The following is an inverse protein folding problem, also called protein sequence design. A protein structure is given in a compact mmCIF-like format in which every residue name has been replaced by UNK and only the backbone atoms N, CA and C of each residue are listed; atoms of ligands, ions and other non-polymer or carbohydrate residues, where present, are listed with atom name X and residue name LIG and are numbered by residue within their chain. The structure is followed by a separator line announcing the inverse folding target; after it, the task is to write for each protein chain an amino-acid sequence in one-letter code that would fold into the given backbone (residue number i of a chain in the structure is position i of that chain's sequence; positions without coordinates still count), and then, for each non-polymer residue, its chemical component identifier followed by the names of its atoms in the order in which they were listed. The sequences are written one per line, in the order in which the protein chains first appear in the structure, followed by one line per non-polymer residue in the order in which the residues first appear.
data_IF_348328007522
#
_entry.id   IF_348328007522
#
_cell.length_a   1.000
_cell.length_b   1.000
_cell.length_c   1.000
_cell.angle_alpha   90.00
_cell.angle_beta   90.00
_cell.angle_gamma   90.00
#
_symmetry.space_group_name_H-M   'P 1'
#
loop_
_entity.id
_entity.type
_entity.pdbx_description
1 polymer ?
#
# COMPACT_ATOMS: atom_id res chain seq x y z
N UNK A 1 -1.11 -10.72 51.10
CA UNK A 1 -0.70 -9.66 49.41
C UNK A 1 -1.63 -9.15 49.36
N UNK A 2 -2.66 -9.95 49.69
CA UNK A 2 -4.47 -9.37 49.20
C UNK A 2 -4.55 -7.79 49.71
N UNK A 3 -4.09 -7.96 51.31
CA UNK A 3 -4.13 -7.14 52.14
C UNK A 3 -3.37 -5.96 51.77
N UNK A 4 -2.12 -5.87 51.35
CA UNK A 4 -1.15 -4.53 50.88
C UNK A 4 -1.50 -4.14 49.72
N UNK A 5 -2.61 -4.69 48.87
CA UNK A 5 -3.79 -4.45 47.51
C UNK A 5 -4.57 -3.30 47.79
N UNK A 6 -5.16 -3.29 49.15
CA UNK A 6 -6.15 -2.63 49.55
C UNK A 6 -5.68 -1.73 50.48
N UNK A 7 -4.91 -1.46 51.23
CA UNK A 7 -4.26 -0.51 52.26
C UNK A 7 -3.49 0.66 51.60
N UNK A 8 -4.61 1.54 53.17
CA UNK A 8 -4.69 3.11 52.17
C UNK A 8 -3.18 3.80 52.16
N UNK A 9 -2.24 3.22 53.09
CA UNK A 9 -1.08 3.80 53.35
C UNK A 9 -0.07 3.06 52.57
N UNK A 10 -0.50 2.23 51.14
CA UNK A 10 0.43 1.23 50.30
C UNK A 10 0.05 1.47 49.35
N UNK A 11 0.97 2.00 48.15
CA UNK A 11 0.99 2.30 46.60
C UNK A 11 1.66 1.24 45.84
N UNK A 12 1.05 0.30 45.18
CA UNK A 12 1.35 -1.03 44.40
C UNK A 12 2.02 -0.32 42.97
N UNK A 13 3.25 -0.59 43.06
CA UNK A 13 3.76 -0.39 41.88
C UNK A 13 4.08 -1.81 40.90
N UNK A 14 3.31 -2.98 40.43
CA UNK A 14 3.10 -3.56 40.20
C UNK A 14 3.83 -3.40 38.76
N UNK A 15 4.55 -4.56 38.31
CA UNK A 15 5.10 -4.87 37.20
C UNK A 15 6.44 -4.18 36.92
N UNK A 16 6.85 -3.83 38.00
CA UNK A 16 8.20 -2.65 37.73
C UNK A 16 9.41 -3.68 38.64
N UNK A 17 10.84 -2.77 38.43
CA UNK A 17 11.65 -3.50 39.11
C UNK A 17 12.37 -2.03 39.80
N UNK A 18 12.85 -2.80 41.15
CA UNK A 18 13.92 -1.82 41.50
C UNK A 18 15.03 -1.44 40.95
N UNK A 19 15.72 -0.26 40.31
CA UNK A 19 16.81 -0.68 39.80
C UNK A 19 18.11 0.30 41.29
N UNK A 20 17.53 1.00 41.41
CA UNK A 20 18.52 1.67 42.72
C UNK A 20 17.82 2.09 44.18
N UNK A 21 18.18 1.93 45.25
CA UNK A 21 18.40 2.19 46.31
C UNK A 21 19.76 3.15 47.04
N UNK A 22 19.19 4.07 47.33
CA UNK A 22 20.01 4.90 48.24
C UNK A 22 19.30 5.30 49.52
N UNK A 23 20.17 6.11 50.57
CA UNK A 23 19.81 6.77 51.91
C UNK A 23 19.85 5.99 53.02
N UNK A 24 19.15 5.81 54.17
CA UNK A 24 19.07 5.07 55.43
C UNK A 24 17.73 5.01 55.53
N UNK A 25 17.74 3.61 56.61
CA UNK A 25 16.51 3.29 57.09
C UNK A 25 15.77 4.67 57.36
N UNK A 26 14.31 4.62 57.27
CA UNK A 26 13.40 5.59 57.53
C UNK A 26 13.54 6.89 56.71
N UNK A 27 14.89 6.96 55.98
CA UNK A 27 14.85 7.95 54.64
C UNK A 27 15.44 7.38 53.90
N UNK A 28 14.83 6.95 52.81
CA UNK A 28 15.50 6.47 51.65
C UNK A 28 14.40 6.09 50.03
N UNK A 29 15.80 6.72 49.08
CA UNK A 29 15.16 6.91 47.59
C UNK A 29 15.17 5.54 46.91
N UNK A 30 14.00 5.08 46.49
CA UNK A 30 14.12 4.10 45.89
C UNK A 30 13.57 4.47 44.13
N UNK A 31 14.55 4.34 43.24
CA UNK A 31 14.41 4.32 41.50
C UNK A 31 13.83 2.82 41.28
N UNK A 32 12.87 3.20 41.08
CA UNK A 32 11.84 1.88 40.08
C UNK A 32 11.47 1.91 38.78
N UNK A 33 11.74 1.27 37.97
CA UNK A 33 11.31 0.95 36.50
C UNK A 33 9.96 -0.19 36.28
N UNK A 34 8.74 0.94 36.38
CA UNK A 34 7.44 0.15 35.97
C UNK A 34 7.98 -0.05 34.32
N UNK A 35 7.54 -1.11 33.77
CA UNK A 35 7.87 -1.93 32.77
C UNK A 35 6.36 -1.27 32.20
N UNK A 36 6.51 -1.57 30.88
CA UNK A 36 5.51 -0.97 30.18
C UNK A 36 4.31 -2.15 29.97
N UNK A 37 2.79 -2.21 30.75
CA UNK A 37 1.67 -3.37 30.49
C UNK A 37 1.27 -3.40 29.24
N UNK A 38 0.85 -2.58 28.47
CA UNK A 38 0.14 -2.67 27.07
C UNK A 38 -1.04 -2.87 27.57
N UNK A 39 -1.91 -2.77 29.21
CA UNK A 39 -3.09 -3.18 29.24
C UNK A 39 -3.41 -1.96 30.02
N UNK A 40 -4.54 -1.51 30.08
CA UNK A 40 -4.87 -0.37 30.96
C UNK A 40 -5.29 -1.19 32.23
N UNK A 41 -4.35 -1.14 33.20
CA UNK A 41 -5.06 -1.49 34.84
C UNK A 41 -6.33 -1.22 35.40
N UNK A 42 -6.71 0.10 35.08
CA UNK A 42 -8.33 0.44 35.43
C UNK A 42 -9.49 -0.15 34.68
N UNK A 43 -9.13 -0.73 33.61
CA UNK A 43 -9.98 -1.41 32.63
C UNK A 43 -10.00 -2.97 33.04
N UNK A 44 -9.09 -3.60 33.43
CA UNK A 44 -8.54 -5.22 33.30
C UNK A 44 -9.52 -5.34 34.01
N UNK A 45 -10.45 -6.31 33.93
CA UNK A 45 -11.25 -6.90 34.75
C UNK A 45 -10.90 -8.41 35.41
N UNK A 46 -9.17 -8.66 34.93
CA UNK A 46 -9.14 -10.32 34.97
C UNK A 46 -9.65 -11.06 34.57
N UNK A 47 -10.61 -11.00 34.05
CA UNK A 47 -11.52 -11.98 33.42
C UNK A 47 -10.76 -13.11 32.29
N UNK A 48 -9.56 -13.16 31.98
CA UNK A 48 -8.91 -13.88 30.87
C UNK A 48 -9.20 -14.20 30.09
N UNK A 49 -10.62 -13.50 29.39
CA UNK A 49 -11.34 -13.43 27.70
C UNK A 49 -9.97 -13.46 26.69
N UNK A 50 -8.97 -13.01 27.05
CA UNK A 50 -7.79 -11.94 26.27
C UNK A 50 -7.04 -12.94 25.82
N UNK A 51 -6.85 -14.11 27.03
CA UNK A 51 -5.65 -15.03 26.73
C UNK A 51 -6.27 -16.21 25.74
N UNK A 52 -7.96 -16.31 25.34
CA UNK A 52 -8.62 -16.90 24.82
C UNK A 52 -8.25 -16.84 23.23
N UNK A 53 -8.28 -15.40 23.25
CA UNK A 53 -8.12 -15.48 21.66
C UNK A 53 -6.56 -14.27 20.94
N UNK A 54 -5.60 -14.90 22.10
CA UNK A 54 -4.52 -14.24 21.57
C UNK A 54 -4.22 -15.08 20.38
N UNK A 55 -3.29 -14.95 19.48
CA UNK A 55 -3.07 -16.22 18.16
C UNK A 55 -1.02 -16.21 18.70
N UNK A 56 -0.68 -15.62 19.48
CA UNK A 56 0.67 -15.87 19.87
C UNK A 56 1.13 -16.50 20.60
N UNK A 57 1.42 -17.17 20.68
CA UNK A 57 2.52 -17.89 21.83
C UNK A 57 4.02 -18.08 21.95
N UNK A 58 4.37 -17.55 23.35
CA UNK A 58 5.94 -16.86 23.74
C UNK A 58 5.95 -18.08 24.77
N UNK A 59 7.42 -18.09 25.30
CA UNK A 59 8.39 -19.14 26.16
C UNK A 59 7.62 -18.59 27.31
N UNK A 60 7.68 -19.79 28.43
CA UNK A 60 6.58 -19.29 29.22
C UNK A 60 7.96 -18.90 30.77
N UNK A 61 8.25 -17.21 30.92
CA UNK A 61 9.55 -17.28 31.38
C UNK A 61 9.43 -17.65 32.97
N UNK A 62 8.01 -17.14 33.49
CA UNK A 62 7.88 -18.10 35.08
C UNK A 62 8.24 -19.09 35.38
N UNK A 63 7.91 -20.69 34.11
CA UNK A 63 7.99 -21.50 33.91
C UNK A 63 9.50 -21.79 33.78
N UNK A 64 10.43 -21.28 33.78
CA UNK A 64 11.88 -21.42 32.78
C UNK A 64 11.82 -22.24 31.69
N UNK A 65 10.55 -21.65 30.91
CA UNK A 65 10.78 -21.91 29.05
C UNK A 65 10.38 -23.33 29.28
N UNK A 66 9.84 -24.48 30.37
CA UNK A 66 9.19 -25.20 30.17
C UNK A 66 7.90 -25.23 29.61
N UNK A 67 7.36 -24.70 29.67
CA UNK A 67 6.20 -24.41 28.95
C UNK A 67 6.05 -23.05 28.34
N UNK A 68 4.83 -22.77 27.45
CA UNK A 68 4.47 -21.87 26.60
C UNK A 68 2.78 -21.63 27.07
N UNK A 69 2.85 -19.67 26.91
CA UNK A 69 1.68 -19.51 27.00
C UNK A 69 1.20 -18.46 26.09
N UNK A 70 -0.40 -17.41 25.81
CA UNK A 70 -0.21 -16.60 25.00
C UNK A 70 0.34 -15.38 24.99
N UNK A 71 0.97 -14.56 24.63
CA UNK A 71 1.52 -13.11 24.38
C UNK A 71 1.13 -12.40 25.52
N UNK A 72 -0.10 -11.88 25.69
CA UNK A 72 -1.07 -11.59 26.88
C UNK A 72 -0.84 -12.56 27.86
N UNK A 73 -1.14 -12.49 29.07
CA UNK A 73 -0.68 -13.54 30.65
C UNK A 73 -0.72 -12.28 31.71
N UNK A 74 -0.85 -13.07 32.72
CA UNK A 74 -0.68 -12.69 34.11
C UNK A 74 0.96 -13.13 34.20
N UNK A 75 1.55 -11.50 34.85
CA UNK A 75 3.15 -12.06 35.10
C UNK A 75 3.34 -13.07 35.88
N UNK A 76 2.38 -13.47 36.43
CA UNK A 76 2.59 -14.86 37.71
C UNK A 76 1.14 -15.55 38.16
N UNK A 77 0.74 -16.41 38.31
CA UNK A 77 -0.66 -16.42 39.23
C UNK A 77 -1.00 -16.37 39.83
N UNK A 78 -0.48 -15.92 41.12
CA UNK A 78 -1.13 -14.86 41.72
C UNK A 78 -0.37 -13.46 41.75
N UNK A 79 -0.53 -13.19 40.68
CA UNK A 79 -0.25 -11.07 39.94
C UNK A 79 -1.09 -10.12 41.43
N UNK A 80 -0.65 -9.44 41.92
CA UNK A 80 -1.09 -8.51 42.29
C UNK A 80 -1.17 -6.98 42.32
N UNK A 81 -1.85 -6.14 41.57
CA UNK A 81 -3.43 -6.41 41.15
C UNK A 81 -3.58 -7.74 40.02
N UNK A 82 -4.28 -8.32 39.87
CA UNK A 82 -4.72 -9.64 38.85
C UNK A 82 -4.64 -9.21 37.29
N UNK A 83 -3.97 -8.12 37.09
CA UNK A 83 -3.54 -7.19 35.38
C UNK A 83 -2.66 -7.78 34.98
N UNK A 84 -3.55 -8.40 33.33
CA UNK A 84 -2.97 -9.15 32.14
C UNK A 84 -1.85 -8.03 31.78
N UNK A 85 -0.44 -8.53 30.84
CA UNK A 85 0.27 -8.13 30.59
C UNK A 85 0.44 -8.45 29.03
N UNK A 86 1.09 -7.75 28.14
CA UNK A 86 1.54 -8.08 26.72
C UNK A 86 2.93 -8.04 26.75
N UNK A 87 3.97 -9.20 26.29
CA UNK A 87 4.77 -9.02 26.10
C UNK A 87 5.17 -8.67 24.75
N UNK A 88 6.12 -7.52 24.89
CA UNK A 88 6.47 -6.98 23.31
C UNK A 88 7.79 -6.98 23.21
N UNK A 89 8.85 -7.62 22.38
CA UNK A 89 9.91 -8.05 22.18
C UNK A 89 10.43 -6.50 20.87
N UNK A 90 9.85 -5.95 20.53
CA UNK A 90 10.31 -4.62 19.93
C UNK A 90 9.13 -4.41 18.59
N UNK A 91 9.93 -3.92 17.93
CA UNK A 91 8.94 -3.69 16.33
C UNK A 91 9.87 -5.02 15.36
N UNK A 92 8.62 -5.45 14.67
CA UNK A 92 9.17 -6.56 13.78
C UNK A 92 10.00 -5.76 12.46
N UNK A 93 10.68 -6.30 12.02
CA UNK A 93 11.24 -5.18 10.54
C UNK A 93 10.74 -5.37 9.59
N UNK A 94 9.27 -6.11 9.28
CA UNK A 94 8.69 -6.02 8.29
C UNK A 94 7.83 -5.07 8.67
N UNK A 95 7.32 -4.83 9.81
CA UNK A 95 6.25 -3.63 10.28
C UNK A 95 7.50 -1.99 10.13
N UNK A 96 8.54 -2.09 10.48
CA UNK A 96 9.39 -0.88 10.58
C UNK A 96 9.38 -0.64 9.15
N UNK A 97 9.93 -1.50 8.33
CA UNK A 97 10.13 -0.93 6.56
C UNK A 97 8.65 -0.69 5.98
N UNK A 98 7.62 -1.24 6.61
CA UNK A 98 6.29 -0.68 5.82
C UNK A 98 5.67 0.71 6.31
N UNK A 99 5.75 0.98 5.29
CA UNK A 99 5.27 2.69 5.04
C UNK A 99 3.95 3.25 5.74
N UNK A 100 2.69 2.28 5.97
CA UNK A 100 1.95 2.16 6.92
C UNK A 100 1.95 2.07 8.51
N UNK A 101 3.52 0.97 8.64
CA UNK A 101 3.84 0.38 9.55
C UNK A 101 2.58 -0.87 10.28
N UNK A 102 2.30 -1.13 9.02
CA UNK A 102 1.44 -1.85 8.96
C UNK A 102 1.61 -3.51 9.70
N UNK A 103 0.98 -4.22 10.80
CA UNK A 103 1.42 -5.38 11.44
C UNK A 103 1.21 -6.54 10.97
N UNK A 104 2.08 -6.86 9.69
CA UNK A 104 1.69 -8.50 9.04
C UNK A 104 2.09 -9.42 10.18
N UNK A 105 3.12 -9.25 11.39
CA UNK A 105 2.72 -10.46 12.18
C UNK A 105 1.28 -11.05 12.78
N UNK A 106 0.89 -9.66 12.91
CA UNK A 106 -0.39 -9.92 13.83
C UNK A 106 -1.42 -10.95 13.06
N UNK A 107 -1.80 -10.55 11.13
CA UNK A 107 -2.66 -10.81 10.62
C UNK A 107 -1.85 -12.11 10.01
N UNK A 108 -0.71 -12.39 9.77
CA UNK A 108 -0.33 -13.75 9.66
C UNK A 108 -0.79 -14.72 10.63
N UNK A 109 -0.25 -14.51 12.25
CA UNK A 109 -0.70 -15.21 13.38
C UNK A 109 -3.06 -15.52 13.35
N UNK A 110 -2.77 -14.63 13.07
CA UNK A 110 -4.51 -14.79 12.87
C UNK A 110 -5.13 -15.65 11.52
N UNK A 111 -4.62 -15.33 10.06
CA UNK A 111 -4.51 -16.92 9.18
C UNK A 111 -3.78 -17.85 9.60
N UNK A 112 -2.74 -17.94 10.45
CA UNK A 112 -2.44 -19.35 11.07
C UNK A 112 -3.10 -20.50 11.80
N UNK A 113 -4.33 -19.49 12.27
CA UNK A 113 -5.51 -19.53 13.13
C UNK A 113 -6.87 -19.95 12.56
N UNK A 114 -6.92 -19.89 10.90
CA UNK A 114 -8.13 -19.80 9.66
C UNK A 114 -9.09 -18.65 10.25
N UNK A 115 -8.79 -17.04 11.37
CA UNK A 115 -9.38 -16.42 11.85
C UNK A 115 -9.38 -15.59 10.64
N UNK A 116 -9.84 -15.70 9.58
CA UNK A 116 -9.57 -14.55 7.80
C UNK A 116 -10.43 -13.69 8.39
N UNK A 117 -11.44 -13.38 8.88
CA UNK A 117 -12.26 -11.99 9.09
C UNK A 117 -11.60 -11.44 10.13
N UNK A 118 -11.00 -12.02 11.50
CA UNK A 118 -10.36 -10.74 12.05
C UNK A 118 -8.91 -10.52 11.58
N UNK A 119 -8.35 -11.68 10.84
CA UNK A 119 -7.10 -11.21 9.56
C UNK A 119 -7.67 -10.04 9.10
N UNK A 120 -8.50 -9.87 8.03
CA UNK A 120 -8.78 -8.68 7.65
C UNK A 120 -9.34 -7.55 8.22
N UNK A 121 -10.27 -8.00 9.06
CA UNK A 121 -10.11 -6.41 10.42
C UNK A 121 -8.74 -6.13 10.93
N UNK A 122 -8.03 -6.98 11.22
CA UNK A 122 -6.47 -5.77 11.14
C UNK A 122 -5.21 -5.44 10.80
N UNK A 123 -6.22 -6.21 9.14
CA UNK A 123 -5.59 -5.14 8.21
C UNK A 123 -5.71 -3.97 8.08
N UNK A 124 -7.49 -3.59 7.61
CA UNK A 124 -8.03 -2.30 7.91
C UNK A 124 -7.55 -1.45 9.13
N UNK A 125 -7.38 -1.93 10.27
CA UNK A 125 -6.71 -0.97 11.03
C UNK A 125 -5.92 0.27 10.45
N UNK A 126 -4.92 -0.29 9.40
CA UNK A 126 -3.80 0.11 9.33
C UNK A 126 -3.95 0.57 8.04
N UNK A 127 -4.65 0.25 6.87
CA UNK A 127 -4.63 -0.12 5.61
C UNK A 127 -6.46 -0.12 5.00
N UNK A 128 -6.87 0.61 3.94
CA UNK A 128 -7.90 0.99 3.96
C UNK A 128 -8.12 0.15 2.46
N UNK A 129 -6.90 -0.27 1.60
CA UNK A 129 -6.86 -0.94 0.25
C UNK A 129 -6.25 -2.05 0.73
N UNK A 130 -6.57 -2.76 1.37
CA UNK A 130 -5.77 -4.67 1.41
C UNK A 130 -5.94 -5.16 0.08
N UNK A 131 -6.49 -5.27 -0.60
CA UNK A 131 -6.90 -5.67 -1.79
C UNK A 131 -6.10 -4.84 -3.33
N UNK A 132 -6.07 -3.79 -3.00
CA UNK A 132 -5.05 -3.24 -3.97
C UNK A 132 -3.58 -3.32 -3.04
N UNK A 133 -3.81 -3.61 -2.28
CA UNK A 133 -2.00 -3.39 -1.64
C UNK A 133 -1.40 -4.93 -1.12
N UNK A 134 -2.44 -5.86 -1.71
CA UNK A 134 -1.86 -7.36 -2.06
C UNK A 134 -1.67 -7.56 -2.98
N UNK A 135 -2.09 -6.52 -4.59
CA UNK A 135 -1.42 -6.68 -5.42
C UNK A 135 -0.46 -5.90 -6.25
N UNK A 136 -0.52 -4.79 -5.68
CA UNK A 136 0.71 -3.67 -6.45
C UNK A 136 1.50 -3.53 -5.50
N UNK A 137 2.13 -3.89 -4.25
CA UNK A 137 2.48 -3.28 -3.23
C UNK A 137 3.93 -3.74 -3.91
N UNK A 138 5.04 -2.75 -3.65
CA UNK A 138 6.31 -2.41 -3.67
C UNK A 138 7.01 -3.78 -2.32
N UNK A 139 6.22 -4.44 -2.08
CA UNK A 139 6.67 -5.08 -0.51
C UNK A 139 7.74 -4.85 -0.33
N UNK A 140 8.53 -3.82 0.41
CA UNK A 140 9.81 -3.56 1.42
C UNK A 140 9.27 -4.37 2.53
N UNK A 141 8.32 -4.96 3.29
CA UNK A 141 8.19 -5.65 4.46
C UNK A 141 8.90 -6.90 4.15
N UNK A 142 8.80 -7.57 2.66
CA UNK A 142 9.23 -8.69 2.69
C UNK A 142 10.90 -8.73 2.64
N UNK A 143 11.32 -7.60 1.90
CA UNK A 143 12.95 -7.35 1.77
C UNK A 143 13.53 -7.40 3.02
N UNK A 144 13.20 -6.72 4.21
CA UNK A 144 13.46 -6.65 5.48
C UNK A 144 13.25 -7.82 6.09
N UNK A 145 12.32 -8.97 5.42
CA UNK A 145 12.02 -10.10 6.72
C UNK A 145 12.79 -10.94 6.97
N UNK A 146 13.14 -10.76 8.46
CA UNK A 146 14.11 -12.00 9.28
C UNK A 146 14.36 -12.97 8.31
N UNK A 147 12.85 -14.08 8.40
CA UNK A 147 12.75 -15.28 7.26
C UNK A 147 14.09 -15.46 6.56
N UNK A 148 14.33 -14.38 5.73
CA UNK A 148 15.34 -14.31 4.50
C UNK A 148 16.72 -14.38 4.98
N UNK A 149 17.31 -14.51 6.29
CA UNK A 149 18.38 -15.02 7.31
C UNK A 149 18.67 -16.69 7.12
N UNK A 150 17.39 -16.93 6.97
CA UNK A 150 17.52 -18.44 7.46
C UNK A 150 17.34 -19.45 5.96
N UNK A 151 16.30 -18.46 4.98
CA UNK A 151 15.64 -19.09 3.83
C UNK A 151 15.19 -18.32 2.85
N UNK A 152 13.75 -18.56 2.40
CA UNK A 152 12.81 -16.96 2.06
C UNK A 152 12.06 -16.02 2.54
N UNK A 153 11.84 -15.00 1.95
CA UNK A 153 10.35 -14.14 3.04
C UNK A 153 9.39 -14.88 2.95
N UNK A 154 8.98 -14.72 4.35
CA UNK A 154 7.58 -14.97 3.89
C UNK A 154 6.81 -13.70 2.80
N UNK A 155 6.23 -14.48 2.12
CA UNK A 155 5.07 -13.99 1.20
C UNK A 155 4.11 -13.00 1.85
N UNK A 156 4.33 -12.11 1.89
CA UNK A 156 3.41 -10.65 3.23
C UNK A 156 2.54 -10.26 2.00
N UNK A 157 2.20 -10.06 0.81
CA UNK A 157 1.83 -9.10 0.12
C UNK A 157 0.81 -10.14 -0.48
N UNK A 158 1.25 -11.32 -1.30
CA UNK A 158 0.10 -12.84 -1.48
C UNK A 158 -0.90 -12.86 -0.22
N UNK A 159 0.39 -12.91 1.14
CA UNK A 159 -0.91 -13.53 2.14
C UNK A 159 -2.22 -12.30 2.55
N UNK A 160 -1.72 -11.28 2.03
CA UNK A 160 -2.53 -10.14 2.17
C UNK A 160 -3.98 -10.13 1.47
N UNK A 161 -3.11 -10.00 0.06
CA UNK A 161 -4.10 -10.69 -0.75
C UNK A 161 -4.99 -12.28 -0.87
N UNK A 162 -5.01 -12.96 -0.43
CA UNK A 162 -5.65 -14.17 0.21
C UNK A 162 -6.52 -13.83 1.20
N UNK A 163 -5.95 -12.90 1.86
CA UNK A 163 -7.16 -12.83 2.75
C UNK A 163 -8.33 -11.43 2.54
N UNK A 164 -7.45 -10.55 1.40
CA UNK A 164 -9.04 -9.45 0.92
C UNK A 164 -10.26 -10.40 0.30
N UNK A 165 -9.36 -11.10 -0.92
CA UNK A 165 -10.17 -11.95 -1.80
C UNK A 165 -11.10 -13.19 -1.00
N UNK A 166 -10.58 -13.19 0.23
CA UNK A 166 -11.40 -14.73 0.89
C UNK A 166 -12.65 -13.49 1.64
N UNK A 167 -12.24 -12.26 2.29
CA UNK A 167 -13.01 -11.19 2.79
C UNK A 167 -14.01 -11.15 1.95
N UNK A 168 -13.79 -10.76 0.29
CA UNK A 168 -14.73 -10.20 -0.49
C UNK A 168 -15.83 -11.57 -0.83
N UNK A 169 -15.35 -12.92 -0.84
CA UNK A 169 -16.10 -14.08 -0.22
C UNK A 169 -17.13 -14.42 0.63
N UNK A 170 -17.01 -14.13 1.50
CA UNK A 170 -16.95 -14.09 2.99
C UNK A 170 -18.07 -12.65 3.87
N UNK A 171 -19.17 -11.75 3.23
CA UNK A 171 -18.85 -10.81 3.85
C UNK A 171 -19.97 -11.16 5.01
N UNK A 172 -20.57 -12.04 5.73
CA UNK A 172 -21.26 -12.34 6.80
C UNK A 172 -20.17 -12.60 8.04
N UNK A 173 -19.33 -13.11 7.19
CA UNK A 173 -18.19 -13.60 8.71
C UNK A 173 -17.24 -11.82 9.21
N UNK A 174 -17.01 -11.39 7.52
CA UNK A 174 -16.54 -10.13 8.35
C UNK A 174 -17.72 -9.43 8.60
N UNK A 175 -18.57 -8.83 8.45
CA UNK A 175 -19.43 -8.08 8.79
C UNK A 175 -19.57 -8.66 10.85
N UNK A 176 -19.48 -9.76 11.00
CA UNK A 176 -19.76 -10.21 12.24
C UNK A 176 -18.26 -9.81 13.14
N UNK A 177 -17.41 -9.98 12.35
CA UNK A 177 -15.48 -9.78 13.16
C UNK A 177 -15.21 -8.19 13.43
N UNK A 178 -16.43 -7.36 12.36
CA UNK A 178 -16.26 -5.85 12.79
C UNK A 178 -17.31 -5.81 13.54
N UNK A 179 -18.25 -6.40 14.12
CA UNK A 179 -19.22 -6.03 15.10
C UNK A 179 -18.61 -5.41 16.14
N UNK A 180 -19.12 -4.38 16.93
CA UNK A 180 -18.82 -4.11 18.26
C UNK A 180 -19.18 -4.88 19.33
N UNK A 181 -17.71 -5.55 19.90
CA UNK A 181 -17.91 -6.44 20.71
C UNK A 181 -17.73 -6.11 22.19
N UNK A 182 -17.76 -4.52 22.64
CA UNK A 182 -18.38 -3.92 23.47
C UNK A 182 -19.24 -2.63 23.40
N UNK A 183 -19.95 -2.45 24.36
CA UNK A 183 -21.15 -1.09 24.05
C UNK A 183 -20.29 0.41 23.52
N UNK A 184 -18.88 0.50 24.41
CA UNK A 184 -18.13 1.45 24.17
C UNK A 184 -17.59 1.45 22.76
N UNK A 185 -17.67 0.23 22.02
CA UNK A 185 -16.93 0.33 20.53
C UNK A 185 -18.41 0.62 19.37
N UNK A 186 -19.59 1.09 20.18
CA UNK A 186 -21.03 0.73 19.47
C UNK A 186 -21.37 2.38 18.95
N UNK A 187 -20.91 3.19 19.69
CA UNK A 187 -21.30 4.58 19.62
C UNK A 187 -20.76 5.28 18.37
N UNK A 188 -21.76 5.58 17.55
CA UNK A 188 -21.23 6.37 16.10
C UNK A 188 -20.58 7.96 16.78
N UNK A 189 -19.42 8.11 16.17
CA UNK A 189 -18.93 9.57 16.59
C UNK A 189 -19.49 10.59 16.39
N UNK A 190 -19.50 11.15 17.30
CA UNK A 190 -20.09 12.39 17.87
C UNK A 190 -20.06 13.28 16.33
N UNK A 191 -21.11 14.12 15.92
CA UNK A 191 -20.82 14.71 14.64
C UNK A 191 -20.42 16.10 15.10
N UNK A 192 -18.97 16.48 14.70
CA UNK A 192 -18.43 17.36 14.82
C UNK A 192 -18.74 18.96 14.12
N UNK A 193 -19.91 18.71 13.60
CA UNK A 193 -20.47 19.84 12.71
C UNK A 193 -19.15 20.64 11.40
N UNK A 194 -18.30 19.91 11.35
CA UNK A 194 -17.22 20.49 10.64
C UNK A 194 -17.09 19.98 9.19
N UNK A 195 -17.18 20.50 7.75
CA UNK A 195 -17.19 20.13 7.17
C UNK A 195 -15.65 19.96 6.14
N UNK A 196 -15.36 19.61 5.53
CA UNK A 196 -13.86 19.16 4.38
C UNK A 196 -14.17 18.76 3.84
N UNK A 197 -13.72 19.36 2.25
CA UNK A 197 -13.75 19.27 0.84
C UNK A 197 -11.98 18.32 1.12
N UNK A 198 -12.26 17.19 -0.26
CA UNK A 198 -10.96 16.49 0.08
C UNK A 198 -11.11 17.00 -2.15
N UNK A 199 -10.00 17.08 -2.02
CA UNK A 199 -10.15 17.80 -3.69
C UNK A 199 -8.88 16.29 -4.20
N UNK A 200 -9.48 15.44 -5.07
CA UNK A 200 -8.89 14.05 -5.83
C UNK A 200 -9.51 12.45 -5.44
N UNK A 201 -9.82 11.56 -5.55
CA UNK A 201 -10.34 10.53 -5.49
C UNK A 201 -9.10 9.28 -5.15
N UNK A 202 -8.03 9.57 -5.30
CA UNK A 202 -6.69 8.57 -5.06
C UNK A 202 -6.35 7.71 -4.21
N UNK A 203 -5.80 7.32 -3.72
CA UNK A 203 -5.35 6.90 -2.37
C UNK A 203 -5.20 7.65 -0.96
N UNK A 204 -4.77 8.69 -1.42
CA UNK A 204 -4.47 9.43 -0.08
C UNK A 204 -5.95 10.63 -0.09
N UNK A 205 -6.29 10.50 -0.95
CA UNK A 205 -8.03 11.19 -0.50
C UNK A 205 -9.22 10.16 -0.34
N UNK A 206 -8.88 9.36 -0.42
CA UNK A 206 -10.19 8.06 -0.15
C UNK A 206 -9.73 7.59 1.48
N UNK A 207 -8.29 7.90 1.52
CA UNK A 207 -7.74 7.52 2.91
C UNK A 207 -8.58 8.52 4.03
N UNK A 208 -8.00 9.96 3.32
CA UNK A 208 -8.50 11.15 4.59
C UNK A 208 -9.80 10.77 4.89
N UNK A 209 -10.35 11.29 3.39
CA UNK A 209 -11.92 10.69 3.59
C UNK A 209 -12.66 9.96 4.39
N UNK A 210 -12.15 8.44 5.00
CA UNK A 210 -12.46 7.41 5.94
C UNK A 210 -11.86 7.83 6.73
N UNK A 211 -10.73 8.49 7.14
CA UNK A 211 -10.53 8.55 8.67
C UNK A 211 -10.83 10.31 9.36
N UNK A 212 -11.26 10.89 8.15
CA UNK A 212 -12.13 12.07 8.79
C UNK A 212 -13.62 12.00 9.00
N UNK A 213 -14.28 10.62 8.31
CA UNK A 213 -15.88 10.27 8.42
C UNK A 213 -15.40 9.62 9.74
N UNK A 214 -14.56 8.70 9.81
CA UNK A 214 -14.45 7.90 10.79
C UNK A 214 -14.67 8.91 12.33
N UNK A 215 -13.99 9.87 12.34
CA UNK A 215 -13.90 10.99 13.54
C UNK A 215 -15.07 12.03 13.76
N UNK A 216 -16.21 11.21 12.78
CA UNK A 216 -17.70 12.56 12.60
C UNK A 216 -17.20 13.61 12.44
N UNK A 217 -16.78 14.20 11.41
CA UNK A 217 -16.79 14.98 10.08
C UNK A 217 -17.91 14.41 8.89
N UNK A 218 -18.04 15.74 8.18
CA UNK A 218 -18.84 15.81 6.82
C UNK A 218 -17.93 15.71 6.13
N UNK A 219 -17.62 14.90 5.24
CA UNK A 219 -16.48 15.03 3.71
C UNK A 219 -17.17 14.72 2.60
N UNK A 220 -17.13 15.56 1.79
CA UNK A 220 -17.08 15.84 0.33
C UNK A 220 -15.50 15.09 -0.47
N UNK A 221 -15.89 14.60 -1.39
CA UNK A 221 -14.86 13.88 -2.21
C UNK A 221 -14.78 14.79 -3.61
N UNK A 222 -14.19 15.26 -4.23
CA UNK A 222 -14.04 15.99 -5.35
C UNK A 222 -13.27 15.61 -6.28
N UNK A 223 -13.79 14.69 -7.49
CA UNK A 223 -12.84 14.05 -8.25
C UNK A 223 -13.24 14.49 -9.94
N UNK A 224 -11.92 15.07 -10.88
CA UNK A 224 -11.92 15.18 -11.86
C UNK A 224 -12.59 14.37 -13.01
N UNK A 225 -12.48 12.81 -12.54
CA UNK A 225 -12.45 11.96 -13.54
C UNK A 225 -14.03 11.35 -13.61
N UNK A 226 -14.58 10.27 -14.21
CA UNK A 226 -16.38 9.95 -14.46
C UNK A 226 -16.15 8.72 -13.34
N UNK A 227 -14.80 8.50 -12.57
CA UNK A 227 -14.55 7.06 -11.93
C UNK A 227 -13.91 7.77 -10.75
N UNK A 228 -13.83 7.29 -9.26
CA UNK A 228 -13.24 7.02 -8.56
C UNK A 228 -11.90 6.18 -8.40
N UNK A 229 -10.78 6.14 -7.42
CA UNK A 229 -9.75 5.55 -7.18
C UNK A 229 -8.35 6.48 -7.73
N UNK A 230 -8.15 7.25 -8.50
CA UNK A 230 -7.11 7.98 -9.17
C UNK A 230 -6.34 6.76 -9.61
N UNK A 231 -5.07 6.99 -9.76
CA UNK A 231 -4.17 6.17 -10.31
C UNK A 231 -4.39 4.68 -10.26
N UNK A 232 -5.17 4.43 -8.89
CA UNK A 232 -5.12 2.65 -8.64
C UNK A 232 -6.20 2.40 -9.84
N UNK A 233 -7.25 2.91 -10.22
CA UNK A 233 -7.95 3.03 -11.40
C UNK A 233 -7.53 3.42 -12.78
N UNK A 234 -7.15 4.17 -12.73
CA UNK A 234 -6.47 4.68 -14.58
C UNK A 234 -5.09 4.34 -14.47
N UNK A 235 -4.30 4.58 -13.71
CA UNK A 235 -2.65 3.80 -13.92
C UNK A 235 -2.79 2.32 -13.88
N UNK A 236 -3.25 2.26 -13.27
CA UNK A 236 -2.67 0.16 -13.05
C UNK A 236 -3.33 -0.27 -13.81
N UNK A 237 -2.97 -1.21 -15.16
CA UNK A 237 -3.90 -2.10 -15.74
C UNK A 237 -4.75 -2.90 -14.87
N UNK A 238 -6.02 -3.36 -15.38
CA UNK A 238 -6.79 -4.33 -14.42
C UNK A 238 -6.82 -5.66 -14.37
N UNK A 239 -5.78 -6.20 -15.78
CA UNK A 239 -5.04 -7.36 -15.28
C UNK A 239 -4.30 -7.51 -14.41
N UNK A 240 -3.39 -6.39 -13.78
CA UNK A 240 -2.79 -6.22 -12.34
C UNK A 240 -3.48 -5.85 -11.30
N UNK A 241 -4.80 -5.10 -11.35
CA UNK A 241 -5.36 -4.49 -10.35
C UNK A 241 -6.78 -4.50 -10.93
N UNK A 242 -7.76 -6.01 -10.40
CA UNK A 242 -8.99 -5.92 -10.99
C UNK A 242 -10.02 -4.88 -10.51
N UNK A 243 -10.81 -4.22 -11.59
CA UNK A 243 -11.56 -2.96 -11.04
C UNK A 243 -12.47 -2.93 -10.23
N UNK A 244 -13.17 -4.31 -10.17
CA UNK A 244 -14.61 -4.72 -9.28
C UNK A 244 -14.25 -4.92 -7.52
N UNK A 245 -12.63 -5.31 -7.83
CA UNK A 245 -11.86 -5.06 -6.28
C UNK A 245 -11.90 -3.83 -5.91
N UNK A 246 -11.21 -3.43 -6.74
CA UNK A 246 -11.17 -1.51 -6.02
C UNK A 246 -12.21 -1.01 -6.13
N UNK A 247 -13.33 -1.53 -6.88
CA UNK A 247 -14.83 -0.69 -6.81
C UNK A 247 -15.14 -1.19 -5.10
N UNK A 248 -15.01 -2.57 -4.86
CA UNK A 248 -15.84 -2.81 -3.40
C UNK A 248 -15.05 -1.89 -2.37
N UNK A 249 -13.83 -1.80 -2.19
CA UNK A 249 -13.12 -0.99 -1.19
C UNK A 249 -13.18 0.44 -1.30
N UNK A 250 -14.06 0.97 -2.09
CA UNK A 250 -13.83 1.91 -2.43
C UNK A 250 -15.69 2.51 -1.94
N UNK A 251 -16.24 1.89 -2.33
CA UNK A 251 -17.57 1.51 -1.89
C UNK A 251 -17.89 1.55 -0.67
N UNK A 252 -17.26 0.66 0.43
CA UNK A 252 -16.71 0.87 1.87
C UNK A 252 -16.79 1.82 2.20
N UNK A 253 -15.75 2.68 1.59
CA UNK A 253 -15.62 4.21 2.18
C UNK A 253 -16.42 5.18 2.17
N UNK A 254 -17.65 4.88 0.69
CA UNK A 254 -18.46 5.59 0.25
C UNK A 254 -19.49 5.37 1.76
N UNK A 255 -19.56 4.23 1.84
CA UNK A 255 -20.47 3.39 2.96
C UNK A 255 -20.75 4.07 3.91
N UNK A 256 -19.89 4.67 4.66
CA UNK A 256 -19.51 5.45 5.82
C UNK A 256 -20.13 6.29 5.78
N UNK A 257 -20.44 7.24 4.42
CA UNK A 257 -21.68 8.54 4.64
C UNK A 257 -20.37 9.47 3.68
N UNK A 258 -19.46 9.28 3.29
CA UNK A 258 -18.69 10.57 2.36
C UNK A 258 -19.54 10.61 0.77
N UNK A 259 -19.67 12.13 1.62
CA UNK A 259 -20.22 12.28 -0.75
C UNK A 259 -19.00 12.49 -1.66
N UNK A 260 -19.30 11.42 -2.81
CA UNK A 260 -18.47 11.52 -3.82
C UNK A 260 -19.20 12.04 -5.05
N UNK A 261 -18.26 13.47 -5.22
CA UNK A 261 -18.66 13.95 -6.57
C UNK A 261 -17.45 14.03 -7.92
N UNK A 262 -18.06 13.36 -8.45
CA UNK A 262 -17.52 12.75 -10.06
C UNK A 262 -17.48 13.74 -10.81
N UNK A 263 -16.81 13.75 -11.73
CA UNK A 263 -16.44 14.43 -13.19
C UNK A 263 -16.64 16.20 -12.73
N UNK A 264 -16.04 16.12 -11.29
CA UNK A 264 -16.14 17.46 -10.75
C UNK A 264 -14.60 18.42 -10.45
N UNK A 265 -14.15 18.78 -11.38
CA UNK A 265 -12.40 19.39 -11.43
C UNK A 265 -12.38 20.78 -10.36
N UNK A 266 -11.83 20.63 -9.51
CA UNK A 266 -11.38 21.75 -8.84
C UNK A 266 -10.27 22.82 -9.06
N UNK A 267 -10.91 23.63 -9.78
CA UNK A 267 -9.60 24.68 -10.44
C UNK A 267 -8.93 25.40 -9.20
N UNK A 268 -9.89 25.80 -8.39
CA UNK A 268 -9.72 26.63 -7.58
C UNK A 268 -10.01 26.43 -6.21
N UNK A 269 -9.27 25.98 -5.25
CA UNK A 269 -8.80 25.06 -4.36
C UNK A 269 -9.54 26.13 -2.47
N UNK A 270 -9.06 27.51 -3.32
CA UNK A 270 -9.98 28.93 -2.39
C UNK A 270 -10.95 29.00 -2.08
N UNK A 271 -11.61 28.81 -3.27
CA UNK A 271 -12.94 29.01 -3.61
C UNK A 271 -13.70 27.75 -2.87
N UNK A 272 -13.28 26.73 -2.41
CA UNK A 272 -14.24 25.45 -1.49
C UNK A 272 -14.40 26.16 -0.19
N UNK A 273 -13.18 27.30 0.79
CA UNK A 273 -13.26 27.81 1.77
C UNK A 273 -14.59 28.71 1.32
N UNK A 274 -14.49 29.57 0.56
CA UNK A 274 -15.48 30.60 0.13
C UNK A 274 -17.30 29.79 0.21
N UNK A 275 -17.34 28.41 -0.23
CA UNK A 275 -18.18 27.61 0.15
C UNK A 275 -18.66 26.90 1.02
N UNK A 276 -17.99 27.24 2.28
CA UNK A 276 -17.97 26.76 3.40
C UNK A 276 -17.94 25.73 4.10
N UNK A 277 -16.66 24.90 3.52
CA UNK A 277 -15.68 24.05 4.05
C UNK A 277 -14.73 24.90 4.74
N UNK A 278 -14.74 23.70 6.21
CA UNK A 278 -13.67 24.30 7.22
C UNK A 278 -12.37 23.94 6.71
N UNK A 279 -11.87 23.02 5.96
CA UNK A 279 -10.68 22.88 5.68
C UNK A 279 -10.78 21.88 4.13
N UNK A 280 -9.37 21.98 3.66
CA UNK A 280 -9.62 21.61 2.56
C UNK A 280 -8.15 20.49 2.26
N UNK A 281 -8.02 19.16 1.74
CA UNK A 281 -7.37 18.53 1.33
C UNK A 281 -7.07 18.11 -0.14
N UNK A 282 -5.80 18.43 -0.41
CA UNK A 282 -5.03 18.00 -1.88
C UNK A 282 -4.24 17.39 -2.07
N UNK A 283 -5.34 16.25 -2.95
CA UNK A 283 -4.70 14.75 -2.58
C UNK A 283 -5.17 14.20 -4.48
N UNK A 284 -4.24 15.60 -5.31
CA UNK A 284 -4.50 15.38 -6.62
C UNK A 284 -3.41 14.44 -7.62
N UNK A 285 -2.43 14.32 -6.81
CA UNK A 285 -1.46 13.44 -7.47
C UNK A 285 -0.41 14.09 -8.35
N UNK A 286 0.61 13.87 -9.48
CA UNK A 286 1.46 14.07 -10.30
C UNK A 286 0.92 13.51 -11.48
N UNK A 287 -0.12 14.09 -12.05
CA UNK A 287 -0.28 13.75 -13.65
C UNK A 287 0.24 14.48 -14.68
N UNK A 288 1.40 15.40 -14.71
CA UNK A 288 2.14 15.97 -15.51
C UNK A 288 3.21 15.36 -16.33
N UNK A 289 2.80 14.65 -16.96
CA UNK A 289 4.25 14.00 -17.75
C UNK A 289 5.65 14.80 -18.13
N UNK A 290 6.35 13.89 -18.28
CA UNK A 290 7.89 14.98 -18.93
C UNK A 290 8.39 14.56 -20.30
N UNK A 291 8.06 15.43 -20.82
CA UNK A 291 8.40 15.33 -22.47
C UNK A 291 9.63 15.28 -22.67
N UNK A 292 10.32 14.47 -23.36
CA UNK A 292 11.61 14.01 -24.38
C UNK A 292 11.74 15.32 -25.32
N UNK A 293 12.47 16.00 -25.10
CA UNK A 293 13.54 17.37 -25.56
C UNK A 293 13.92 16.80 -27.05
N UNK A 294 13.14 16.10 -27.84
CA UNK A 294 13.06 15.26 -29.47
C UNK A 294 12.79 15.95 -30.49
N UNK A 295 12.85 16.23 -31.54
CA UNK A 295 12.03 16.20 -33.22
C UNK A 295 11.32 14.93 -33.23
N UNK A 296 10.04 15.69 -33.50
CA UNK A 296 8.99 14.82 -33.60
C UNK A 296 7.93 14.36 -32.29
N UNK A 297 8.52 14.70 -31.33
CA UNK A 297 7.78 14.68 -30.02
C UNK A 297 6.52 14.86 -29.87
N UNK A 298 5.97 15.74 -30.82
CA UNK A 298 4.49 16.86 -31.10
C UNK A 298 3.25 15.84 -31.97
N UNK A 299 4.25 14.95 -32.59
CA UNK A 299 3.70 14.37 -33.57
C UNK A 299 2.31 13.58 -32.85
N UNK A 300 1.13 13.12 -33.99
CA UNK A 300 -0.37 13.30 -33.69
C UNK A 300 0.06 11.37 -32.88
N UNK A 301 0.61 10.63 -33.05
CA UNK A 301 0.27 8.98 -32.87
C UNK A 301 1.61 9.11 -31.62
N UNK A 302 2.28 10.01 -31.29
CA UNK A 302 3.05 10.37 -29.65
C UNK A 302 2.17 10.00 -28.50
N UNK A 303 2.17 9.12 -27.46
CA UNK A 303 1.52 9.44 -26.64
C UNK A 303 1.85 9.47 -25.04
N UNK A 304 1.65 9.75 -24.08
CA UNK A 304 2.10 9.86 -22.91
C UNK A 304 1.18 8.62 -22.57
N UNK A 305 2.88 7.79 -21.50
CA UNK A 305 2.02 6.61 -21.07
C UNK A 305 0.85 6.55 -19.98
N UNK A 306 0.92 7.93 -19.20
CA UNK A 306 -0.08 8.07 -18.55
C UNK A 306 -1.38 8.01 -18.89
N UNK A 307 -1.50 8.88 -20.27
CA UNK A 307 -3.07 8.92 -20.67
C UNK A 307 -3.37 7.99 -21.62
N UNK A 308 -2.51 7.09 -22.48
CA UNK A 308 -2.37 5.70 -22.93
C UNK A 308 -2.74 5.21 -21.69
N UNK A 309 -2.36 5.00 -20.61
CA UNK A 309 -2.96 3.55 -19.52
C UNK A 309 -4.30 3.88 -19.23
N UNK A 310 -4.23 5.69 -18.74
CA UNK A 310 -5.94 6.22 -18.44
C UNK A 310 -6.98 5.73 -19.66
N UNK A 311 -6.80 6.08 -20.77
CA UNK A 311 -7.62 5.83 -21.61
C UNK A 311 -7.72 4.23 -21.88
N UNK A 312 -6.82 3.58 -21.80
CA UNK A 312 -7.03 2.11 -22.04
C UNK A 312 -8.33 1.41 -20.75
N UNK A 313 -7.66 1.89 -19.39
CA UNK A 313 -8.98 1.88 -18.66
C UNK A 313 -9.81 2.11 -18.25
N UNK A 314 -9.94 3.54 -19.12
CA UNK A 314 -11.67 3.68 -19.36
C UNK A 314 -12.22 2.80 -20.93
N UNK A 315 -11.82 1.96 -21.44
CA UNK A 315 -11.60 1.28 -21.99
C UNK A 315 -11.78 2.40 -23.51
N UNK A 316 -11.02 3.12 -23.46
CA UNK A 316 -10.58 4.14 -25.15
C UNK A 316 -9.10 3.76 -25.23
N UNK A 317 -9.28 2.84 -26.44
CA UNK A 317 -7.29 2.63 -27.14
C UNK A 317 -7.62 2.89 -28.33
N UNK A 318 -6.36 3.41 -28.88
CA UNK A 318 -5.85 3.64 -30.26
C UNK A 318 -6.30 2.22 -30.93
N UNK A 319 -6.25 1.81 -32.42
CA UNK A 319 -6.19 0.32 -32.91
C UNK A 319 -4.49 0.49 -33.24
N UNK A 320 -4.34 -0.79 -32.56
CA UNK A 320 -2.70 -1.04 -32.44
C UNK A 320 -2.38 -2.54 -33.83
N UNK A 321 -3.88 -2.92 -33.88
CA UNK A 321 -3.26 -4.27 -34.75
C UNK A 321 -2.64 -3.67 -35.69
N UNK A 322 -1.58 -4.87 -35.88
CA UNK A 322 -0.39 -5.25 -36.73
C UNK A 322 0.93 -3.60 -36.86
N UNK A 323 0.26 -3.54 -35.48
CA UNK A 323 1.35 -1.82 -35.30
C UNK A 323 2.65 -2.42 -34.59
N UNK A 324 3.51 -1.87 -34.78
CA UNK A 324 4.88 -1.50 -34.22
C UNK A 324 5.04 -0.66 -32.95
N UNK A 325 5.03 -0.31 -32.02
CA UNK A 325 5.09 0.03 -30.70
C UNK A 325 6.01 -0.18 -30.02
N UNK A 326 6.43 1.55 -29.65
CA UNK A 326 8.20 1.50 -29.02
C UNK A 326 7.24 2.23 -27.83
N UNK A 327 7.67 1.60 -26.41
CA UNK A 327 7.72 1.73 -25.31
C UNK A 327 8.74 2.79 -24.74
N UNK A 328 9.19 4.09 -24.31
CA UNK A 328 10.61 4.62 -23.81
C UNK A 328 10.22 4.79 -22.27
N UNK A 329 11.59 3.83 -21.79
CA UNK A 329 11.16 4.03 -20.40
C UNK A 329 11.60 2.45 -19.74
N UNK A 330 11.78 2.29 -18.27
CA UNK A 330 12.31 0.99 -17.84
C UNK A 330 11.39 1.34 -16.56
N UNK A 331 10.59 2.01 -16.11
CA UNK A 331 9.76 2.00 -14.96
C UNK A 331 8.44 1.42 -14.64
N UNK A 332 7.77 1.36 -13.84
CA UNK A 332 6.58 0.31 -13.60
C UNK A 332 5.56 0.87 -14.78
N UNK A 333 5.58 1.60 -15.00
CA UNK A 333 4.53 2.80 -16.16
C UNK A 333 5.01 2.02 -17.13
N UNK A 334 6.18 1.60 -17.44
CA UNK A 334 6.63 1.28 -19.05
C UNK A 334 6.33 0.16 -19.01
N UNK A 335 6.71 -0.82 -17.93
CA UNK A 335 5.99 -2.03 -18.14
C UNK A 335 4.45 -2.47 -17.91
N UNK A 336 3.98 -1.76 -17.70
CA UNK A 336 2.10 -1.55 -17.39
C UNK A 336 1.97 -1.01 -18.90
N UNK A 337 2.77 -0.02 -19.80
CA UNK A 337 2.09 0.61 -20.93
C UNK A 337 2.41 -0.89 -22.13
N UNK A 338 3.87 -1.25 -22.32
CA UNK A 338 3.95 -2.23 -22.98
C UNK A 338 3.41 -3.40 -22.78
N UNK A 339 3.04 -3.77 -21.58
CA UNK A 339 1.85 -5.06 -21.80
C UNK A 339 0.69 -4.71 -21.64
N UNK A 340 0.13 -3.63 -21.83
CA UNK A 340 -1.25 -2.97 -21.95
C UNK A 340 -1.41 -2.84 -23.62
N UNK A 341 -0.05 -2.49 -24.22
CA UNK A 341 -0.67 -2.04 -25.72
C UNK A 341 -0.62 -3.91 -26.70
N UNK A 342 0.01 -4.78 -25.94
CA UNK A 342 0.46 -6.02 -26.42
C UNK A 342 -0.83 -6.80 -26.23
N UNK A 343 -1.73 -6.95 -24.70
CA UNK A 343 -2.98 -7.05 -24.86
C UNK A 343 -3.55 -6.51 -25.67
N UNK A 344 -4.22 -5.72 -25.33
CA UNK A 344 -5.01 -4.63 -26.09
C UNK A 344 -5.50 -4.43 -27.61
N UNK A 345 -3.81 -4.80 -28.08
CA UNK A 345 -3.65 -5.09 -29.73
C UNK A 345 -3.80 -6.47 -30.29
N UNK A 346 -3.36 -7.34 -29.43
CA UNK A 346 -3.72 -8.82 -29.47
C UNK A 346 -5.11 -9.05 -29.45
N UNK A 347 -6.00 -8.56 -28.39
CA UNK A 347 -7.58 -8.57 -28.40
C UNK A 347 -7.96 -8.21 -29.74
N UNK A 348 -7.79 -6.64 -30.45
CA UNK A 348 -8.06 -6.13 -31.46
C UNK A 348 -7.71 -7.05 -32.44
N UNK A 349 -6.97 -7.94 -32.75
CA UNK A 349 -6.66 -9.07 -33.88
C UNK A 349 -7.05 -10.02 -33.64
N UNK A 350 -7.62 -10.45 -32.34
CA UNK A 350 -8.32 -11.58 -32.31
C UNK A 350 -9.75 -11.60 -32.61
N UNK A 351 -10.15 -10.45 -32.48
CA UNK A 351 -11.43 -9.99 -32.52
C UNK A 351 -12.02 -9.66 -34.48
N UNK A 352 -10.71 -8.68 -34.93
CA UNK A 352 -11.15 -8.29 -36.00
C UNK A 352 -10.61 -9.09 -37.11
N UNK A 353 -9.94 -10.49 -36.85
CA UNK A 353 -9.30 -10.72 -37.54
C UNK A 353 -7.86 -10.07 -38.37
N UNK A 354 -6.29 -9.98 -37.52
CA UNK A 354 -5.20 -9.64 -37.94
C UNK A 354 -4.02 -9.97 -37.42
N UNK A 355 -2.94 -9.26 -37.48
CA UNK A 355 -1.58 -9.63 -37.04
C UNK A 355 -1.40 -8.93 -35.73
N UNK A 356 -1.01 -9.57 -34.20
CA UNK A 356 -0.93 -8.61 -33.01
C UNK A 356 -0.15 -7.79 -33.20
N UNK A 357 0.09 -6.56 -32.79
CA UNK A 357 1.29 -5.67 -32.57
C UNK A 357 3.00 -6.47 -32.30
N UNK A 358 3.94 -5.52 -32.65
CA UNK A 358 4.99 -5.67 -32.24
C UNK A 358 5.17 -5.03 -31.27
N UNK A 359 5.15 -5.29 -29.98
CA UNK A 359 5.80 -4.05 -28.84
C UNK A 359 7.35 -4.28 -28.11
N UNK A 360 8.14 -3.09 -28.57
CA UNK A 360 9.40 -3.25 -27.69
C UNK A 360 9.77 -1.55 -26.50
N UNK A 361 10.17 -2.24 -25.60
CA UNK A 361 10.74 -1.05 -25.10
C UNK A 361 12.39 -0.97 -25.11
N UNK A 362 12.33 0.83 -25.12
CA UNK A 362 14.14 0.97 -25.47
C UNK A 362 14.45 1.70 -24.21
N UNK A 363 14.97 1.25 -23.41
CA UNK A 363 15.63 1.55 -22.60
C UNK A 363 17.20 2.23 -22.60
N UNK A 364 17.07 3.33 -21.88
CA UNK A 364 18.52 3.64 -22.02
C UNK A 364 19.84 3.10 -21.22
N UNK A 365 19.10 1.99 -20.18
CA UNK A 365 20.32 1.25 -19.19
C UNK A 365 20.14 -0.17 -19.47
N UNK A 366 20.76 -0.83 -18.65
CA UNK A 366 20.55 -2.67 -18.78
C UNK A 366 19.78 -2.95 -17.93
N UNK A 367 19.39 -4.21 -18.02
CA UNK A 367 18.28 -4.83 -16.87
C UNK A 367 18.60 -4.61 -15.45
N UNK A 368 19.95 -4.75 -15.11
CA UNK A 368 20.26 -4.54 -13.75
C UNK A 368 19.97 -2.86 -13.07
N UNK A 369 19.92 -2.05 -13.88
CA UNK A 369 19.86 -0.66 -13.49
C UNK A 369 17.75 -0.53 -14.01
N UNK A 370 17.67 -1.14 -14.22
CA UNK A 370 15.76 -1.10 -14.72
C UNK A 370 15.12 -0.83 -13.13
N UNK A 371 14.40 0.19 -12.89
CA UNK A 371 13.49 0.46 -11.66
C UNK A 371 12.25 -0.26 -11.72
N UNK A 372 12.21 -0.81 -12.76
CA UNK A 372 10.57 -2.07 -12.61
C UNK A 372 11.05 -3.17 -11.59
N UNK A 373 9.65 -3.52 -11.14
CA UNK A 373 10.08 -4.49 -10.30
C UNK A 373 10.66 -6.10 -11.49
N UNK A 374 11.11 -6.81 -11.03
CA UNK A 374 11.67 -7.66 -11.59
C UNK A 374 10.86 -8.82 -12.18
N UNK A 375 9.59 -9.31 -11.15
CA UNK A 375 8.39 -9.50 -12.06
C UNK A 375 7.56 -9.52 -12.83
N UNK A 376 7.55 -8.12 -13.00
CA UNK A 376 7.05 -6.99 -13.95
C UNK A 376 7.52 -7.33 -15.28
N UNK A 377 9.12 -7.04 -15.24
CA UNK A 377 9.92 -7.05 -16.32
C UNK A 377 9.42 -8.71 -17.03
N UNK A 378 9.67 -9.71 -16.10
CA UNK A 378 9.34 -11.17 -16.48
C UNK A 378 8.16 -11.59 -16.91
N UNK A 379 7.60 -10.80 -16.80
CA UNK A 379 5.54 -10.73 -17.01
C UNK A 379 5.50 -10.23 -18.49
N UNK A 380 6.41 -9.07 -18.49
CA UNK A 380 6.76 -8.50 -19.78
C UNK A 380 7.23 -9.37 -20.81
N UNK A 381 8.23 -10.19 -20.55
CA UNK A 381 9.13 -11.02 -21.45
C UNK A 381 8.12 -11.93 -21.54
N UNK A 382 7.31 -12.30 -20.87
CA UNK A 382 6.66 -13.99 -20.96
C UNK A 382 5.60 -13.51 -22.05
N UNK A 383 4.88 -12.44 -22.08
CA UNK A 383 3.98 -11.74 -22.71
C UNK A 383 4.01 -11.48 -23.90
N UNK A 384 5.83 -11.46 -24.49
CA UNK A 384 6.60 -11.21 -25.86
C UNK A 384 6.47 -9.69 -26.11
N UNK A 385 6.61 -9.04 -24.67
CA UNK A 385 7.60 -7.80 -25.56
C UNK A 385 9.43 -7.68 -25.29
N UNK A 386 9.37 -7.08 -26.02
CA UNK A 386 10.97 -7.10 -26.95
C UNK A 386 11.82 -5.73 -26.31
N UNK A 387 13.10 -6.35 -25.74
CA UNK A 387 13.55 -4.82 -25.09
C UNK A 387 14.77 -4.79 -25.80
N UNK A 388 14.69 -3.75 -25.81
CA UNK A 388 15.88 -2.74 -26.36
C UNK A 388 16.68 -2.06 -25.59
N UNK A 389 17.94 -2.68 -25.04
CA UNK A 389 18.62 -2.11 -24.03
C UNK A 389 19.44 -1.55 -24.97
N UNK A 390 20.10 -0.36 -23.62
CA UNK A 390 21.19 0.76 -24.25
C UNK A 390 20.48 1.58 -25.50
N UNK A 391 19.45 1.69 -25.40
CA UNK A 391 19.09 2.59 -26.93
C UNK A 391 18.42 4.26 -25.89
N UNK A 392 18.39 4.87 -26.87
CA UNK A 392 18.09 6.86 -26.37
C UNK A 392 17.88 6.91 -27.79
N UNK A 393 16.60 7.61 -27.78
CA UNK A 393 15.93 7.82 -28.43
C UNK A 393 16.19 9.63 -28.62
N UNK A 394 16.82 9.80 -30.02
CA UNK A 394 16.96 11.13 -30.72
C UNK A 394 16.15 11.71 -31.36
N UNK A 395 15.06 11.33 -32.76
CA UNK A 395 14.50 11.69 -32.84
C UNK A 395 13.26 10.63 -33.64
N UNK A 396 12.08 11.37 -33.59
CA UNK A 396 10.47 10.79 -34.03
C UNK A 396 10.69 11.09 -35.65
N UNK A 397 10.59 10.22 -36.42
CA UNK A 397 10.29 10.07 -37.76
C UNK A 397 8.94 9.86 -38.06
N UNK A 398 8.57 11.05 -39.21
CA UNK A 398 7.24 11.13 -39.58
C UNK A 398 7.69 10.65 -41.49
N UNK A 399 6.39 9.90 -41.96
CA UNK A 399 6.17 10.12 -43.05
C UNK A 399 5.62 11.36 -44.07
N UNK A 400 5.31 11.42 -45.50
CA UNK A 400 5.15 12.47 -46.15
C UNK A 400 3.89 12.56 -45.75
N UNK A 401 3.11 12.49 -45.02
CA UNK A 401 1.30 12.37 -44.87
C UNK A 401 1.63 13.01 -43.40
N UNK A 402 2.75 13.03 -42.47
CA UNK A 402 2.48 13.70 -40.99
C UNK A 402 2.69 12.56 -40.36
N UNK A 403 2.39 11.17 -40.39
CA UNK A 403 2.61 10.26 -39.42
C UNK A 403 3.84 9.36 -39.24
N UNK A 404 4.09 8.78 -38.15
CA UNK A 404 5.30 8.31 -37.17
C UNK A 404 5.46 6.78 -38.20
N UNK A 405 6.66 6.76 -38.45
CA UNK A 405 6.97 6.05 -39.27
C UNK A 405 8.50 5.35 -39.03
N UNK A 406 8.85 6.16 -37.80
CA UNK A 406 9.98 5.17 -37.25
C UNK A 406 10.89 6.22 -36.35
N UNK A 407 11.43 5.50 -35.43
CA UNK A 407 12.41 6.14 -34.15
C UNK A 407 13.90 5.95 -34.54
N UNK A 408 14.03 7.33 -34.64
CA UNK A 408 15.85 7.31 -34.67
C UNK A 408 16.11 7.35 -33.25
N UNK A 409 17.10 6.34 -32.70
CA UNK A 409 17.89 5.92 -31.56
C UNK A 409 19.36 6.23 -31.49
N UNK A 410 19.94 6.29 -30.44
CA UNK A 410 21.39 6.13 -30.27
C UNK A 410 21.53 4.75 -29.46
N UNK A 411 22.81 4.30 -29.44
CA UNK A 411 23.50 2.89 -28.84
C UNK A 411 24.28 3.69 -27.63
N UNK A 412 23.48 3.57 -26.31
CA UNK A 412 24.28 4.10 -24.95
C UNK A 412 25.11 2.98 -24.66
N UNK A 413 25.96 4.01 -23.82
CA UNK A 413 27.18 2.78 -22.85
C UNK A 413 27.11 3.61 -21.38
N UNK A 414 27.54 2.53 -20.14
CA UNK A 414 27.29 2.40 -19.10
C UNK A 414 28.49 3.07 -18.34
N UNK A 415 28.45 4.53 -17.94
CA UNK A 415 29.24 5.47 -17.59
C UNK A 415 29.33 5.26 -15.82
N UNK A 416 29.69 6.10 -15.07
CA UNK A 416 29.73 5.99 -13.82
C UNK A 416 28.44 6.00 -13.11
N UNK A 417 27.98 5.77 -11.64
CA UNK A 417 26.97 5.86 -11.13
C UNK A 417 26.53 7.68 -11.11
N UNK A 418 25.25 7.55 -10.81
CA UNK A 418 24.66 8.82 -11.04
C UNK A 418 24.08 9.01 -9.07
N UNK A 419 23.73 10.29 -8.69
CA UNK A 419 23.50 10.73 -7.47
C UNK A 419 22.15 9.28 -6.86
N UNK A 420 21.87 8.42 -7.72
CA UNK A 420 20.69 7.45 -7.36
C UNK A 420 21.19 6.21 -7.18
N UNK A 421 22.87 6.30 -7.25
CA UNK A 421 23.52 5.02 -7.49
C UNK A 421 23.32 3.90 -8.53
N UNK A 422 22.35 4.73 -9.66
CA UNK A 422 22.73 3.97 -11.13
C UNK A 422 23.69 4.27 -12.01
N UNK A 423 23.88 3.68 -12.94
CA UNK A 423 25.14 3.71 -14.08
C UNK A 423 24.51 4.83 -14.83
N UNK A 424 25.80 6.08 -15.57
CA UNK A 424 24.65 6.94 -16.27
C UNK A 424 25.11 6.60 -17.46
N UNK A 425 23.66 7.00 -18.46
CA UNK A 425 23.71 6.20 -19.67
C UNK A 425 24.56 7.54 -20.65
N UNK A 426 25.76 7.06 -21.24
CA UNK A 426 26.35 7.84 -22.49
C UNK A 426 26.20 7.73 -23.52
N UNK A 427 25.88 8.57 -24.46
CA UNK A 427 25.85 7.95 -26.00
C UNK A 427 26.82 7.41 -27.14
N UNK A 428 27.15 6.33 -27.41
CA UNK A 428 28.19 6.14 -28.32
C UNK A 428 27.94 7.10 -29.79
N UNK A 429 29.29 7.37 -30.12
CA UNK A 429 28.90 8.35 -31.36
C UNK A 429 28.79 7.52 -32.60
N UNK A 430 28.16 8.34 -33.87
CA UNK A 430 28.21 7.41 -34.88
C UNK A 430 27.22 5.80 -34.54
N UNK A 431 26.81 5.48 -33.68
CA UNK A 431 25.96 4.53 -32.98
C UNK A 431 24.46 4.90 -33.57
N UNK A 432 23.75 5.45 -34.61
CA UNK A 432 22.63 6.06 -34.68
C UNK A 432 22.05 5.10 -35.54
N UNK A 433 21.12 4.55 -35.45
CA UNK A 433 20.02 3.48 -36.29
C UNK A 433 18.95 3.93 -36.05
N UNK A 434 17.80 3.13 -36.51
CA UNK A 434 16.30 3.65 -36.85
C UNK A 434 15.46 2.30 -36.92
N UNK A 435 14.91 2.32 -35.74
CA UNK A 435 13.97 1.39 -35.44
C UNK A 435 12.33 0.93 -36.23
#
# INVERSE_FOLDING_TARGET
MMDAGRHPNITLLSYSEVEDVSGYVGNFEVRVRRKPRYVLEDKCTACGLCLDVCPISVTDEFNEGLSVHPAIYRSFPQAIPSVYVIEKRGVAPCRDACPTGQRAQGYIALIRERRFADAYRAIKEDNPFPAVCGRVCNHVCEEACSRAKVDEPVSIMRLKRFVADWAFEHPDEVAEAFRPKIEAEAEEPEPTGKRVAVVGSGPAGLTVAQDLRLKGHEVTVFEALPVAGGMMRVGIPEYRMPHDLLQREIDEIIGLGVELKLNSRVEDVVALKDEGYDAVFVGIGAHEDVRLPIPGDDLPQMRWANDFLRDANLGHYPDLMGKKVVVLGGGDVAMDAACTALRVGTMQADERGGDPPEVRVAYRRTEAEMPAQEHEVRQAEEDGVVFDWLVSPVEVVADEEGNVCGLTCCRMELGEPDESGRRRPIPVEGSEFLL
#
